data_IF_066115500043
#
_entry.id   IF_066115500043
#
_cell.length_a   1.000
_cell.length_b   1.000
_cell.length_c   1.000
_cell.angle_alpha   90.00
_cell.angle_beta   90.00
_cell.angle_gamma   90.00
#
_symmetry.space_group_name_H-M   'P 1'
#
loop_
_entity.id
_entity.type
_entity.pdbx_description
1 polymer ?
#
# COMPACT_ATOMS: atom_id res chain seq x y z
N UNK A 1 23.03 8.68 41.54
CA UNK A 1 22.51 8.90 40.22
C UNK A 1 22.34 10.27 39.76
N UNK A 2 22.86 10.31 38.21
CA UNK A 2 23.45 11.57 37.51
C UNK A 2 21.20 12.39 37.20
N UNK A 3 21.54 13.31 37.26
CA UNK A 3 20.46 13.97 36.85
C UNK A 3 20.31 14.14 35.31
N UNK A 4 21.35 13.42 34.90
CA UNK A 4 21.14 13.97 33.24
C UNK A 4 21.79 12.49 32.91
N UNK A 5 21.14 11.82 31.57
CA UNK A 5 21.45 10.92 30.54
C UNK A 5 21.61 11.08 29.09
N UNK A 6 22.97 11.13 28.63
CA UNK A 6 22.92 11.43 27.39
C UNK A 6 22.10 10.00 26.48
N UNK A 7 21.50 10.60 25.28
CA UNK A 7 20.84 10.44 23.87
C UNK A 7 22.06 9.81 23.25
N UNK A 8 21.37 8.94 22.18
CA UNK A 8 22.54 8.56 20.88
C UNK A 8 22.80 10.16 19.47
N UNK A 9 21.70 10.90 19.75
CA UNK A 9 21.77 12.53 19.15
C UNK A 9 22.54 13.25 20.05
N UNK A 10 23.46 13.09 21.05
CA UNK A 10 24.35 13.87 21.81
C UNK A 10 23.29 14.94 22.50
N UNK A 11 22.14 14.71 22.70
CA UNK A 11 20.97 15.52 23.66
C UNK A 11 21.37 14.78 24.95
N UNK A 12 21.26 15.69 26.06
CA UNK A 12 21.22 15.50 27.59
C UNK A 12 19.83 15.67 27.46
N UNK A 13 19.31 14.49 28.37
CA UNK A 13 17.89 14.32 28.92
C UNK A 13 17.76 13.88 30.34
N UNK A 14 16.98 14.44 31.37
CA UNK A 14 17.30 13.97 32.62
C UNK A 14 16.79 12.79 32.79
N UNK A 15 17.37 12.23 33.99
CA UNK A 15 17.26 10.75 33.93
C UNK A 15 15.91 10.08 34.99
N UNK A 16 15.63 9.03 33.82
CA UNK A 16 14.32 8.92 34.64
C UNK A 16 13.47 7.81 34.78
N UNK A 17 13.38 7.10 36.04
CA UNK A 17 13.37 5.51 36.67
C UNK A 17 12.03 4.94 36.10
N UNK A 18 11.14 5.83 35.85
CA UNK A 18 9.88 5.34 35.33
C UNK A 18 9.62 4.33 34.00
N UNK A 19 10.76 5.38 33.13
CA UNK A 19 10.46 4.36 31.79
C UNK A 19 11.38 3.38 31.89
N UNK A 20 12.24 3.05 32.67
CA UNK A 20 12.96 1.86 32.63
C UNK A 20 11.95 0.83 34.03
N UNK A 21 11.27 1.35 34.56
CA UNK A 21 10.21 0.46 35.27
C UNK A 21 8.98 -0.11 34.19
N UNK A 22 9.17 1.37 33.55
CA UNK A 22 7.98 1.01 32.72
C UNK A 22 8.49 -0.35 31.40
N UNK A 23 9.61 -0.25 30.25
CA UNK A 23 10.15 -1.02 29.64
C UNK A 23 10.21 -2.59 30.41
N UNK A 24 10.70 -2.63 32.01
CA UNK A 24 10.71 -4.27 32.56
C UNK A 24 9.09 -4.42 32.66
N UNK A 25 8.46 -3.73 32.86
CA UNK A 25 6.85 -3.96 33.52
C UNK A 25 6.25 -4.67 32.40
N UNK A 26 6.70 -3.54 30.74
CA UNK A 26 5.48 -4.54 29.25
C UNK A 26 6.40 -5.90 29.04
N UNK A 27 7.73 -6.16 29.57
CA UNK A 27 8.51 -7.43 28.93
C UNK A 27 7.96 -8.43 30.16
N UNK A 28 7.77 -8.11 31.05
CA UNK A 28 6.80 -8.92 31.96
C UNK A 28 5.71 -9.09 31.67
N UNK A 29 4.54 -8.07 31.37
CA UNK A 29 4.07 -8.50 31.23
C UNK A 29 3.24 -9.41 29.93
N UNK A 30 4.34 -9.11 28.90
CA UNK A 30 4.48 -9.94 27.31
C UNK A 30 5.00 -11.48 27.67
N UNK A 31 5.33 -11.95 28.78
CA UNK A 31 5.56 -12.94 29.13
C UNK A 31 4.94 -13.72 30.05
N UNK A 32 4.14 -13.11 30.95
CA UNK A 32 3.77 -13.46 31.86
C UNK A 32 4.30 -13.64 33.09
N UNK A 33 5.57 -13.76 33.49
CA UNK A 33 6.71 -14.39 34.70
C UNK A 33 6.42 -13.18 35.94
N UNK A 34 6.12 -11.94 35.91
CA UNK A 34 6.13 -11.03 36.82
C UNK A 34 5.10 -10.17 36.13
N UNK A 35 4.70 -9.58 37.55
CA UNK A 35 3.74 -8.09 37.49
C UNK A 35 5.00 -6.50 37.75
N UNK A 36 4.03 -5.21 38.00
CA UNK A 36 4.47 -4.33 37.90
C UNK A 36 5.48 -4.04 39.12
N UNK A 37 4.95 -4.85 40.42
CA UNK A 37 5.89 -4.79 41.53
C UNK A 37 7.05 -5.28 41.58
N UNK A 38 7.08 -6.82 40.92
CA UNK A 38 8.66 -7.01 40.36
C UNK A 38 9.21 -6.39 39.95
N UNK A 39 8.72 -5.59 38.74
CA UNK A 39 9.28 -4.58 37.89
C UNK A 39 10.40 -3.25 38.49
N UNK A 40 9.30 -3.12 39.51
CA UNK A 40 9.83 -1.78 40.40
C UNK A 40 11.20 -2.59 41.23
N UNK A 41 11.13 -3.64 41.46
CA UNK A 41 12.23 -4.45 42.52
C UNK A 41 13.41 -4.42 41.44
N UNK A 42 13.28 -4.93 40.38
CA UNK A 42 14.41 -5.34 39.07
C UNK A 42 14.61 -4.00 39.00
N UNK A 43 14.04 -2.54 38.86
CA UNK A 43 14.46 -1.36 38.45
C UNK A 43 15.57 -1.24 39.72
N UNK A 44 14.72 -1.29 40.98
CA UNK A 44 15.96 -0.91 42.04
C UNK A 44 17.41 -1.31 42.23
N UNK A 45 17.47 -2.79 41.58
CA UNK A 45 17.81 -3.68 41.41
C UNK A 45 19.33 -3.01 39.87
N UNK A 46 18.75 -2.09 39.14
CA UNK A 46 19.53 -1.64 38.03
C UNK A 46 19.97 -0.71 38.05
N UNK A 47 19.21 0.23 39.05
CA UNK A 47 19.82 1.68 39.82
C UNK A 47 20.99 1.19 40.04
N UNK A 48 20.66 0.44 41.27
CA UNK A 48 22.20 0.17 41.90
C UNK A 48 23.09 -0.31 41.45
N UNK A 49 23.31 -0.93 40.53
CA UNK A 49 24.42 -1.51 39.83
C UNK A 49 25.05 -0.56 39.10
N UNK A 50 24.22 0.30 38.16
CA UNK A 50 24.65 1.24 37.32
C UNK A 50 25.33 2.61 38.21
N UNK A 51 24.85 3.06 39.61
CA UNK A 51 25.55 3.69 40.11
C UNK A 51 26.59 3.40 40.47
N UNK A 52 27.32 1.84 40.87
CA UNK A 52 27.88 0.89 40.91
C UNK A 52 29.50 1.42 39.92
N UNK A 53 28.96 0.90 38.54
CA UNK A 53 29.92 0.78 37.38
C UNK A 53 30.01 1.82 36.80
N UNK A 54 29.15 3.08 37.12
CA UNK A 54 29.83 3.98 36.80
C UNK A 54 29.78 5.76 37.09
N UNK A 55 30.48 5.16 37.90
CA UNK A 55 31.13 5.66 38.83
C UNK A 55 31.20 7.41 38.30
N UNK A 56 30.40 8.55 38.89
CA UNK A 56 30.11 9.93 38.28
C UNK A 56 30.46 10.18 36.46
N UNK A 57 30.16 9.35 35.73
CA UNK A 57 30.04 9.60 34.61
C UNK A 57 28.62 9.66 33.92
N UNK A 58 28.75 10.46 33.50
CA UNK A 58 27.09 10.56 32.16
C UNK A 58 26.99 9.20 31.19
N UNK A 59 25.97 8.41 31.54
CA UNK A 59 25.66 7.41 31.18
C UNK A 59 24.64 7.75 29.88
N UNK A 60 25.29 6.87 28.55
CA UNK A 60 24.19 6.63 27.78
C UNK A 60 23.14 5.68 27.97
N UNK A 61 21.99 6.06 27.23
CA UNK A 61 20.80 5.29 27.39
C UNK A 61 20.76 3.43 26.47
N UNK A 62 21.90 3.20 25.85
CA UNK A 62 22.66 2.28 25.50
C UNK A 62 22.75 1.32 26.55
N UNK A 63 24.23 1.95 27.93
CA UNK A 63 24.93 1.19 28.97
C UNK A 63 23.38 1.08 29.43
N UNK A 64 22.91 1.65 29.65
CA UNK A 64 21.82 1.19 30.95
C UNK A 64 20.88 0.15 30.35
N UNK A 65 20.52 0.16 29.32
CA UNK A 65 19.79 -1.28 28.81
C UNK A 65 20.44 -2.52 29.07
N UNK A 66 21.96 -2.59 28.55
CA UNK A 66 22.80 -3.49 28.75
C UNK A 66 22.64 -3.98 30.35
N UNK A 67 22.63 -3.17 31.39
CA UNK A 67 22.74 -3.24 33.22
C UNK A 67 21.08 -4.15 33.05
N UNK A 68 19.97 -3.87 32.66
CA UNK A 68 18.50 -4.24 32.26
C UNK A 68 19.00 -5.27 32.02
N UNK A 69 19.71 -5.72 30.40
CA UNK A 69 19.27 -7.19 30.20
C UNK A 69 20.34 -8.04 31.27
N UNK A 70 21.33 -7.91 32.03
CA UNK A 70 22.18 -8.26 32.71
C UNK A 70 21.43 -8.83 33.84
N UNK A 71 20.84 -7.50 35.16
CA UNK A 71 20.12 -7.68 35.67
C UNK A 71 18.44 -8.87 35.18
N UNK A 72 18.10 -9.02 34.15
CA UNK A 72 17.02 -9.89 33.57
C UNK A 72 17.57 -11.00 33.56
N UNK A 73 18.97 -11.21 33.13
CA UNK A 73 19.14 -12.67 32.75
C UNK A 73 20.13 -13.41 34.37
N UNK A 74 20.41 -12.09 35.22
CA UNK A 74 20.52 -13.07 36.52
C UNK A 74 19.29 -13.14 37.52
N UNK A 75 18.33 -13.13 36.90
CA UNK A 75 17.20 -13.59 37.30
C UNK A 75 16.61 -14.28 37.14
N UNK A 76 15.20 -15.19 38.00
CA UNK A 76 14.84 -16.48 38.03
C UNK A 76 14.05 -16.21 36.60
N UNK A 77 13.66 -14.94 35.64
CA UNK A 77 12.72 -14.94 35.06
C UNK A 77 13.49 -14.73 33.37
N UNK A 78 14.26 -15.78 33.14
CA UNK A 78 14.89 -15.93 32.04
C UNK A 78 13.68 -15.70 30.46
N UNK A 79 12.24 -16.42 30.27
CA UNK A 79 11.80 -16.08 29.82
C UNK A 79 11.85 -14.36 28.96
N UNK A 80 11.66 -13.50 29.92
CA UNK A 80 11.11 -12.05 29.76
C UNK A 80 12.97 -11.49 29.51
N UNK A 81 14.05 -12.07 30.55
CA UNK A 81 15.14 -11.91 29.44
C UNK A 81 15.24 -12.09 27.93
N UNK A 82 14.94 -13.37 27.78
CA UNK A 82 14.60 -13.84 26.54
C UNK A 82 14.22 -12.71 25.18
N UNK A 83 12.73 -12.33 25.48
CA UNK A 83 12.19 -11.65 25.31
C UNK A 83 12.64 -9.91 24.79
N UNK A 84 13.28 -9.65 25.85
CA UNK A 84 13.44 -8.17 26.28
C UNK A 84 14.55 -7.70 24.92
N UNK A 85 15.73 -8.59 25.07
CA UNK A 85 16.98 -8.96 24.62
C UNK A 85 16.85 -8.85 22.82
N UNK A 86 15.83 -9.85 22.30
CA UNK A 86 14.92 -9.60 21.63
C UNK A 86 14.72 -8.45 20.73
N UNK A 87 13.50 -8.24 21.36
CA UNK A 87 13.06 -7.08 21.27
C UNK A 87 14.00 -5.51 20.96
N UNK A 88 15.01 -5.63 22.06
CA UNK A 88 15.82 -4.38 22.23
C UNK A 88 16.74 -4.28 20.35
N UNK A 89 17.19 -5.72 20.02
CA UNK A 89 17.99 -5.72 19.27
C UNK A 89 17.00 -5.73 17.89
N UNK A 90 15.64 -6.33 17.67
CA UNK A 90 15.02 -5.90 16.79
C UNK A 90 14.97 -4.51 16.28
N UNK A 91 14.84 -3.82 17.64
CA UNK A 91 14.65 -2.02 17.65
C UNK A 91 16.31 -1.69 16.96
N UNK A 92 17.00 -1.92 17.28
CA UNK A 92 18.34 -1.67 17.21
C UNK A 92 18.89 -1.62 15.80
N UNK A 93 18.38 -2.94 15.20
CA UNK A 93 17.97 -3.27 13.82
C UNK A 93 17.52 -2.37 12.94
N UNK A 94 16.43 -2.25 13.53
CA UNK A 94 14.97 -0.72 12.50
C UNK A 94 16.04 0.31 12.50
N UNK A 95 16.76 0.72 13.90
CA UNK A 95 17.42 1.99 13.79
C UNK A 95 18.19 2.18 13.21
N UNK A 96 19.52 1.06 12.72
CA UNK A 96 20.39 1.02 11.79
C UNK A 96 20.41 1.12 10.49
N UNK A 97 19.11 0.15 10.48
CA UNK A 97 18.46 0.57 8.66
C UNK A 97 17.86 1.75 8.39
N UNK A 98 17.54 2.45 9.48
CA UNK A 98 16.82 3.60 9.08
C UNK A 98 17.94 4.86 9.08
N UNK A 99 18.51 5.28 9.84
CA UNK A 99 19.97 6.01 9.91
C UNK A 99 21.27 6.09 8.51
N UNK A 100 20.53 4.43 8.05
CA UNK A 100 22.12 4.34 7.02
C UNK A 100 21.13 4.70 5.64
N UNK A 101 19.84 4.52 6.07
CA UNK A 101 18.68 4.70 5.01
C UNK A 101 18.70 6.33 3.79
N UNK A 102 18.52 7.18 4.60
CA UNK A 102 18.36 8.60 4.09
C UNK A 102 19.03 8.84 3.13
N UNK A 103 20.67 8.67 3.36
CA UNK A 103 21.64 9.34 2.02
C UNK A 103 21.80 8.55 1.00
N UNK A 104 22.15 7.24 1.40
CA UNK A 104 22.57 6.29 0.70
C UNK A 104 21.59 5.79 -0.26
N UNK A 105 20.13 5.86 0.29
CA UNK A 105 19.15 5.40 -0.66
C UNK A 105 18.70 6.37 -2.21
N UNK A 106 19.10 7.73 -1.95
CA UNK A 106 19.22 8.73 -2.93
C UNK A 106 20.29 8.60 -3.66
N UNK A 107 21.44 8.67 -3.28
CA UNK A 107 22.60 8.40 -4.19
C UNK A 107 22.68 7.07 -4.91
N UNK A 108 21.57 5.68 -4.00
CA UNK A 108 21.90 4.89 -4.93
C UNK A 108 20.81 4.43 -6.46
N UNK A 109 19.53 5.63 -5.76
CA UNK A 109 18.80 5.70 -6.90
C UNK A 109 19.53 6.79 -8.21
N UNK A 110 20.25 8.04 -7.80
CA UNK A 110 20.99 8.73 -8.39
C UNK A 110 21.79 8.14 -9.13
N UNK A 111 22.40 7.66 -8.68
CA UNK A 111 23.89 6.94 -9.52
C UNK A 111 23.79 5.13 -10.48
N UNK A 112 21.81 4.93 -10.57
CA UNK A 112 21.55 3.78 -11.43
C UNK A 112 22.37 2.43 -10.39
N UNK A 113 22.70 2.65 -9.45
CA UNK A 113 23.71 1.26 -9.12
C UNK A 113 22.64 -0.14 -8.54
N UNK A 114 21.13 -0.09 -8.15
CA UNK A 114 20.55 -1.06 -7.70
C UNK A 114 20.30 -1.33 -8.64
N UNK A 115 19.64 -2.58 -9.43
CA UNK A 115 18.89 -3.39 -9.95
C UNK A 115 17.61 -3.27 -9.72
N UNK A 116 17.11 -2.88 -8.50
CA UNK A 116 15.96 -2.83 -8.11
C UNK A 116 14.99 -1.64 -8.85
N UNK A 117 15.57 -0.52 -9.16
CA UNK A 117 15.43 0.99 -9.79
C UNK A 117 14.48 -0.01 -11.21
N UNK A 118 14.49 -1.25 -12.06
CA UNK A 118 14.31 -1.80 -12.75
C UNK A 118 13.02 -2.66 -12.47
N UNK A 119 12.53 -3.26 -10.96
CA UNK A 119 11.87 -4.30 -11.06
C UNK A 119 10.22 -3.68 -10.94
N UNK A 120 10.01 -2.48 -11.22
CA UNK A 120 9.02 -1.75 -11.78
C UNK A 120 9.14 -1.89 -12.93
N UNK A 121 9.11 -2.51 -13.96
CA UNK A 121 9.27 -2.54 -15.38
C UNK A 121 8.24 -1.08 -15.91
N UNK A 122 7.28 -0.84 -15.48
CA UNK A 122 6.21 0.22 -15.59
C UNK A 122 7.41 1.74 -15.24
N UNK A 123 8.41 1.96 -14.47
CA UNK A 123 8.81 2.95 -13.94
C UNK A 123 9.73 3.39 -14.71
N UNK A 124 10.25 4.71 -15.16
CA UNK A 124 11.06 5.37 -15.76
C UNK A 124 11.73 6.13 -14.66
N UNK A 125 12.96 6.77 -14.95
CA UNK A 125 14.04 7.07 -13.69
C UNK A 125 13.47 8.91 -13.31
N UNK A 126 12.78 9.49 -12.58
CA UNK A 126 12.22 10.14 -12.49
C UNK A 126 12.06 10.95 -10.92
N UNK A 127 11.91 12.20 -10.76
CA UNK A 127 11.70 12.64 -9.17
C UNK A 127 10.66 11.89 -8.35
N UNK A 128 9.25 11.55 -9.27
CA UNK A 128 8.53 10.78 -8.53
C UNK A 128 8.63 8.93 -8.47
N UNK A 129 9.30 8.43 -9.07
CA UNK A 129 10.39 7.49 -9.66
C UNK A 129 11.18 7.10 -7.97
N UNK A 130 12.01 8.07 -7.90
CA UNK A 130 12.60 8.22 -6.45
C UNK A 130 11.95 8.31 -5.14
N UNK A 131 10.94 9.15 -5.23
CA UNK A 131 9.74 9.05 -3.85
C UNK A 131 9.52 7.74 -3.61
N UNK A 132 8.95 7.41 -5.19
CA UNK A 132 8.62 5.63 -4.54
C UNK A 132 9.42 4.80 -4.47
N UNK A 133 10.48 4.65 -4.90
CA UNK A 133 11.49 4.16 -4.46
C UNK A 133 11.90 3.93 -2.82
N UNK A 134 12.26 4.91 -2.34
CA UNK A 134 12.50 5.66 -1.17
C UNK A 134 11.25 5.38 0.54
N UNK A 135 9.92 5.97 -0.39
CA UNK A 135 8.82 4.63 0.12
C UNK A 135 8.79 3.48 0.20
N UNK A 136 9.41 2.66 -0.75
CA UNK A 136 9.43 1.15 -1.35
C UNK A 136 10.15 0.67 -0.30
N UNK A 137 11.10 0.77 -0.32
CA UNK A 137 12.26 0.57 0.47
C UNK A 137 11.87 0.75 1.84
N UNK A 138 11.53 1.86 2.75
CA UNK A 138 11.22 1.60 4.19
C UNK A 138 10.06 1.05 4.04
N UNK A 139 9.12 0.55 3.63
CA UNK A 139 7.80 -0.57 3.69
C UNK A 139 8.50 -1.92 3.79
N UNK A 140 9.04 -2.49 3.03
CA UNK A 140 9.86 -3.65 2.64
C UNK A 140 10.54 -3.81 4.33
N UNK A 141 11.14 -2.94 4.52
CA UNK A 141 11.82 -3.00 6.14
C UNK A 141 11.14 -3.12 6.83
N UNK A 142 10.30 -2.69 7.00
CA UNK A 142 8.71 -2.48 8.28
C UNK A 142 7.92 -4.40 8.40
N UNK A 143 7.95 -4.67 6.95
CA UNK A 143 7.18 -5.82 6.59
C UNK A 143 8.04 -7.16 7.18
N UNK A 144 9.18 -6.99 6.86
CA UNK A 144 10.24 -7.90 6.97
C UNK A 144 10.46 -7.92 8.70
N UNK A 145 10.96 -6.77 9.01
CA UNK A 145 10.79 -6.48 11.16
C UNK A 145 9.97 -6.73 11.76
N UNK A 146 8.93 -6.04 11.37
CA UNK A 146 7.66 -5.72 12.31
C UNK A 146 6.56 -6.48 12.07
N UNK A 147 6.32 -6.71 10.85
CA UNK A 147 5.03 -8.07 10.46
C UNK A 147 5.56 -9.31 10.43
N UNK A 148 6.26 -9.83 9.70
CA UNK A 148 6.80 -10.94 9.17
C UNK A 148 7.75 -11.30 10.16
N UNK A 149 7.85 -13.04 10.26
CA UNK A 149 8.42 -13.42 11.47
C UNK A 149 10.13 -14.02 10.91
N UNK A 150 10.54 -13.98 11.63
CA UNK A 150 12.62 -13.90 11.46
C UNK A 150 12.69 -15.01 10.80
N UNK A 151 11.77 -16.09 10.91
CA UNK A 151 12.11 -17.30 9.63
C UNK A 151 11.33 -16.56 8.39
N UNK A 152 10.15 -16.50 8.43
CA UNK A 152 10.24 -16.07 6.79
C UNK A 152 10.22 -14.72 6.36
N UNK A 153 11.25 -14.02 6.58
CA UNK A 153 12.81 -13.19 6.78
C UNK A 153 13.62 -13.71 6.03
N UNK A 154 13.97 -14.69 6.88
CA UNK A 154 15.04 -15.28 6.47
C UNK A 154 15.33 -16.31 4.87
N UNK A 155 14.17 -16.87 5.34
CA UNK A 155 13.38 -17.70 3.58
C UNK A 155 13.40 -16.48 2.28
N UNK A 156 12.84 -15.86 2.52
CA UNK A 156 12.89 -14.69 1.34
C UNK A 156 14.25 -13.93 1.42
N UNK A 157 14.95 -13.85 2.08
CA UNK A 157 16.25 -13.00 1.89
C UNK A 157 17.00 -13.90 1.21
N UNK A 158 16.90 -15.32 1.98
CA UNK A 158 18.16 -16.49 1.47
C UNK A 158 17.94 -17.04 0.12
N UNK A 159 16.80 -16.94 -0.44
CA UNK A 159 15.81 -16.88 -1.58
C UNK A 159 15.31 -18.11 -2.07
N UNK A 160 14.67 -18.70 -0.46
CA UNK A 160 13.70 -19.74 -0.79
C UNK A 160 12.66 -19.61 -1.26
N UNK A 161 11.90 -18.57 -0.56
CA UNK A 161 10.78 -17.94 -1.92
C UNK A 161 10.84 -16.79 -1.58
N UNK A 162 10.22 -16.08 -2.69
CA UNK A 162 9.91 -14.39 -3.46
C UNK A 162 8.80 -13.99 -2.36
N UNK A 163 8.85 -12.82 -1.47
CA UNK A 163 7.30 -12.20 -1.05
C UNK A 163 7.70 -10.80 -1.93
N UNK A 164 6.17 -11.20 -3.08
CA UNK A 164 6.05 -10.20 -3.89
C UNK A 164 4.87 -8.67 -3.06
N UNK A 165 5.22 -7.52 -3.73
CA UNK A 165 4.87 -5.94 -3.76
C UNK A 165 5.19 -5.91 -1.95
N UNK A 166 6.19 -6.26 -1.48
CA UNK A 166 6.41 -5.98 0.16
C UNK A 166 6.94 -4.13 -0.11
N UNK A 167 7.04 -3.04 -1.35
CA UNK A 167 6.62 -1.87 -1.43
C UNK A 167 5.60 -1.17 -1.27
N UNK A 168 4.61 -1.74 -1.10
CA UNK A 168 3.31 -1.05 -0.19
C UNK A 168 2.73 -1.74 1.12
N UNK A 169 2.57 -1.00 1.79
CA UNK A 169 1.84 -1.44 3.25
C UNK A 169 -0.14 -1.36 2.67
N UNK A 170 -0.30 -2.67 1.66
CA UNK A 170 -2.00 -2.42 1.44
C UNK A 170 -1.74 -3.84 0.38
N UNK A 171 -2.90 -3.74 0.36
CA UNK A 171 -3.55 -5.03 -0.66
C UNK A 171 -3.20 -5.43 -1.64
N UNK A 172 -2.97 -6.28 -2.51
CA UNK A 172 -2.53 -6.59 -3.89
C UNK A 172 -2.95 -6.03 -4.79
N UNK A 173 -3.68 -6.82 -5.88
CA UNK A 173 -4.98 -6.60 -6.51
C UNK A 173 -6.59 -6.47 -5.78
N UNK A 174 -7.13 -6.00 -6.75
CA UNK A 174 -8.82 -5.59 -6.90
C UNK A 174 -9.35 -5.81 -7.59
N UNK A 175 -10.67 -6.28 -7.60
CA UNK A 175 -11.61 -6.80 -8.73
C UNK A 175 -12.67 -5.29 -7.63
N UNK A 176 -13.04 -4.53 -8.73
CA UNK A 176 -14.18 -3.84 -8.44
C UNK A 176 -15.35 -4.02 -9.26
N UNK A 177 -16.86 -3.95 -8.44
CA UNK A 177 -18.20 -3.78 -8.81
C UNK A 177 -18.30 -2.52 -9.68
N UNK A 178 -18.07 -2.46 -11.07
CA UNK A 178 -18.64 -1.55 -11.82
C UNK A 178 -20.68 -1.27 -11.65
N UNK A 179 -21.43 -2.19 -11.30
CA UNK A 179 -22.69 -1.93 -10.70
C UNK A 179 -22.67 -1.04 -9.51
N UNK A 180 -22.00 -1.22 -8.55
CA UNK A 180 -21.95 -0.20 -7.38
C UNK A 180 -21.86 0.63 -7.95
N UNK A 181 -20.63 0.93 -8.01
CA UNK A 181 -20.32 2.55 -8.68
C UNK A 181 -21.54 3.88 -9.72
N UNK A 182 -21.55 2.75 -10.36
CA UNK A 182 -22.74 2.99 -11.39
C UNK A 182 -24.46 2.87 -10.40
N UNK A 183 -24.59 2.93 -9.27
CA UNK A 183 -25.71 3.05 -8.38
C UNK A 183 -25.29 4.41 -7.35
N UNK A 184 -24.13 4.57 -6.90
CA UNK A 184 -23.80 5.21 -5.90
C UNK A 184 -23.19 6.60 -5.77
N UNK A 185 -22.47 6.43 -7.31
CA UNK A 185 -21.41 7.38 -7.55
C UNK A 185 -20.09 7.52 -7.19
N UNK A 186 -19.38 8.06 -7.72
CA UNK A 186 -17.92 7.79 -7.00
C UNK A 186 -17.93 8.84 -5.70
N UNK A 187 -17.83 8.51 -4.28
CA UNK A 187 -17.82 8.69 -3.19
C UNK A 187 -16.91 7.97 -2.05
N UNK A 188 -17.51 8.40 -0.54
CA UNK A 188 -16.60 8.07 0.37
C UNK A 188 -15.83 8.31 1.42
N UNK A 189 -15.27 9.34 1.07
CA UNK A 189 -13.79 9.79 1.22
C UNK A 189 -14.18 11.66 1.59
N UNK A 190 -13.89 11.45 3.41
CA UNK A 190 -14.31 12.95 3.91
C UNK A 190 -13.31 14.13 3.54
N UNK A 191 -13.94 14.97 3.06
CA UNK A 191 -13.43 16.18 2.95
C UNK A 191 -12.48 16.15 1.10
N UNK A 192 -12.52 15.03 0.46
CA UNK A 192 -12.75 15.16 -0.81
C UNK A 192 -13.81 15.41 -1.89
N UNK A 193 -13.69 15.98 -2.61
CA UNK A 193 -14.97 16.02 -4.14
C UNK A 193 -15.68 14.93 -4.47
N UNK A 194 -17.15 14.84 -4.04
CA UNK A 194 -17.79 13.64 -4.61
C UNK A 194 -18.67 13.50 -5.80
N UNK A 195 -19.13 12.52 -6.48
CA UNK A 195 -19.74 12.46 -7.66
C UNK A 195 -20.72 11.79 -7.54
N UNK A 196 -22.18 12.17 -8.41
CA UNK A 196 -23.42 11.35 -8.09
C UNK A 196 -23.16 10.50 -9.04
N UNK A 197 -24.08 9.44 -8.85
CA UNK A 197 -24.32 8.34 -10.27
C UNK A 197 -24.23 9.27 -11.65
N UNK A 198 -23.19 8.70 -12.56
CA UNK A 198 -23.46 8.74 -13.85
C UNK A 198 -25.24 8.63 -14.68
N UNK A 199 -24.78 9.74 -15.52
CA UNK A 199 -26.40 9.74 -16.72
C UNK A 199 -25.99 9.77 -18.08
N UNK A 200 -24.55 10.10 -18.32
CA UNK A 200 -24.15 9.68 -19.81
C UNK A 200 -23.30 8.78 -20.08
N UNK A 201 -22.94 8.43 -20.91
CA UNK A 201 -21.59 7.12 -20.72
C UNK A 201 -20.40 8.32 -21.29
N UNK A 202 -20.19 9.15 -21.01
CA UNK A 202 -18.89 10.04 -21.13
C UNK A 202 -18.97 10.26 -19.73
N UNK A 203 -19.77 10.65 -18.62
CA UNK A 203 -19.36 10.70 -17.18
C UNK A 203 -19.32 9.54 -16.71
N UNK A 204 -20.04 8.52 -17.19
CA UNK A 204 -19.45 6.93 -16.62
C UNK A 204 -18.14 6.47 -17.00
N UNK A 205 -17.63 6.59 -17.92
CA UNK A 205 -16.39 6.17 -18.35
C UNK A 205 -15.35 7.88 -17.51
N UNK A 206 -15.57 8.64 -17.32
CA UNK A 206 -15.07 9.66 -16.87
C UNK A 206 -15.09 9.02 -14.79
N UNK A 207 -15.73 8.73 -14.44
CA UNK A 207 -15.84 8.09 -13.49
C UNK A 207 -15.09 7.10 -13.12
N UNK A 208 -14.81 6.20 -14.28
CA UNK A 208 -14.20 4.94 -14.28
C UNK A 208 -12.69 4.95 -14.52
N UNK A 209 -12.49 6.49 -15.12
CA UNK A 209 -10.89 6.52 -15.20
C UNK A 209 -10.76 7.27 -13.25
N UNK A 210 -11.26 8.14 -13.30
CA UNK A 210 -10.89 8.91 -12.01
C UNK A 210 -10.92 7.77 -10.99
N UNK A 211 -11.85 6.43 -10.44
CA UNK A 211 -11.91 5.46 -9.76
C UNK A 211 -10.87 4.70 -9.82
N UNK A 212 -10.21 4.34 -10.98
CA UNK A 212 -9.41 3.38 -11.13
C UNK A 212 -7.62 4.24 -11.21
N UNK A 213 -7.63 5.52 -11.60
CA UNK A 213 -6.37 6.55 -10.82
C UNK A 213 -6.35 6.99 -9.49
N UNK A 214 -7.60 6.91 -8.51
CA UNK A 214 -7.74 6.94 -7.18
C UNK A 214 -6.92 5.86 -6.69
N UNK A 215 -7.48 4.71 -6.56
CA UNK A 215 -7.53 3.30 -6.13
C UNK A 215 -6.53 2.71 -6.46
N UNK A 216 -5.77 2.99 -7.31
CA UNK A 216 -4.79 2.48 -7.72
C UNK A 216 -3.15 2.99 -6.76
N UNK A 217 -3.19 4.10 -5.84
CA UNK A 217 -2.96 4.73 -4.93
C UNK A 217 -2.87 3.80 -3.66
N UNK A 218 -3.85 2.70 -3.50
CA UNK A 218 -4.19 1.87 -2.23
C UNK A 218 -4.08 0.94 -2.64
N UNK A 219 -3.72 0.34 -3.31
CA UNK A 219 -3.57 -1.28 -3.81
C UNK A 219 -2.08 -1.39 -4.78
N UNK A 220 -1.50 -2.04 -4.32
CA UNK A 220 0.31 -2.66 -5.59
C UNK A 220 0.19 -2.82 -6.60
N UNK A 221 -1.04 -3.84 -6.89
CA UNK A 221 -0.93 -4.77 -8.69
C UNK A 221 -2.56 -3.82 -9.27
N UNK A 222 -3.02 -5.11 -10.10
CA UNK A 222 -4.00 -4.24 -10.83
C UNK A 222 -5.18 -4.14 -10.17
N UNK A 223 -5.71 -3.51 -11.32
CA UNK A 223 -7.48 -2.65 -10.65
C UNK A 223 -8.21 -3.33 -11.75
N UNK A 224 -9.94 -3.86 -11.59
CA UNK A 224 -10.32 -4.54 -12.36
C UNK A 224 -11.96 -4.08 -12.16
N UNK A 225 -12.53 -3.97 -13.69
CA UNK A 225 -14.00 -4.23 -13.68
C UNK A 225 -14.39 -5.38 -14.04
N UNK A 226 -15.28 -5.94 -13.82
CA UNK A 226 -15.73 -7.10 -14.54
C UNK A 226 -17.60 -6.60 -15.41
N UNK A 227 -17.59 -7.59 -15.99
CA UNK A 227 -18.99 -6.98 -16.67
C UNK A 227 -18.96 -5.32 -17.57
N UNK A 228 -18.40 -4.72 -18.31
CA UNK A 228 -17.84 -3.50 -18.53
C UNK A 228 -19.01 -3.41 -19.58
N UNK A 229 -18.69 -4.18 -20.52
CA UNK A 229 -19.91 -4.03 -21.96
C UNK A 229 -20.67 -3.96 -21.33
N UNK A 230 -21.28 -4.89 -20.61
CA UNK A 230 -22.88 -5.03 -20.56
C UNK A 230 -23.33 -4.14 -19.42
N UNK A 231 -22.89 -4.05 -18.60
CA UNK A 231 -23.09 -2.28 -17.67
C UNK A 231 -23.39 -1.08 -18.25
N UNK A 232 -22.39 -0.55 -19.40
CA UNK A 232 -22.14 0.58 -19.74
C UNK A 232 -23.13 0.37 -21.46
N UNK A 233 -23.07 -0.62 -22.19
CA UNK A 233 -24.12 -0.30 -22.98
C UNK A 233 -25.57 0.34 -22.85
N UNK A 234 -26.21 0.56 -21.97
CA UNK A 234 -26.78 1.36 -21.95
C UNK A 234 -27.26 2.42 -21.60
N UNK A 235 -25.97 2.93 -21.35
CA UNK A 235 -25.96 4.63 -21.99
C UNK A 235 -26.07 4.68 -23.36
N UNK A 236 -25.39 3.61 -24.25
CA UNK A 236 -25.22 4.04 -26.10
C UNK A 236 -27.01 5.00 -26.04
N UNK A 237 -27.75 3.75 -25.76
CA UNK A 237 -29.36 3.68 -26.02
C UNK A 237 -30.14 5.06 -25.29
N UNK A 238 -29.58 5.14 -24.00
CA UNK A 238 -30.51 6.65 -23.42
C UNK A 238 -29.87 7.79 -24.06
N UNK A 239 -28.78 7.79 -23.93
CA UNK A 239 -27.74 9.10 -25.06
C UNK A 239 -28.33 9.41 -26.12
N UNK A 240 -29.06 7.96 -26.88
CA UNK A 240 -28.79 8.18 -28.42
C UNK A 240 -27.91 7.98 -29.32
N UNK A 241 -26.79 7.82 -29.04
CA UNK A 241 -25.48 7.99 -29.29
C UNK A 241 -25.24 6.98 -30.76
N UNK A 242 -24.97 8.20 -31.92
CA UNK A 242 -24.04 7.36 -33.15
C UNK A 242 -22.94 6.50 -33.02
N UNK A 243 -22.23 5.78 -33.92
CA UNK A 243 -21.31 4.96 -33.92
C UNK A 243 -20.24 6.01 -33.75
N UNK A 244 -20.20 7.35 -34.64
CA UNK A 244 -19.24 8.01 -34.57
C UNK A 244 -18.95 8.74 -32.84
N UNK A 245 -19.91 8.69 -32.28
CA UNK A 245 -20.23 9.19 -30.77
C UNK A 245 -19.53 8.23 -29.73
N UNK A 246 -19.93 6.62 -29.93
CA UNK A 246 -19.75 5.90 -29.21
C UNK A 246 -18.21 5.37 -29.03
N UNK A 247 -17.46 5.36 -30.77
CA UNK A 247 -16.30 5.27 -31.02
C UNK A 247 -14.96 6.47 -30.03
N UNK A 248 -15.82 7.64 -30.40
CA UNK A 248 -15.36 8.66 -29.87
C UNK A 248 -15.03 9.36 -28.25
N UNK A 249 -16.04 8.28 -27.53
CA UNK A 249 -15.95 8.39 -26.21
C UNK A 249 -15.31 6.99 -25.52
N UNK A 250 -14.92 5.92 -26.16
CA UNK A 250 -14.12 5.01 -26.15
C UNK A 250 -12.53 5.57 -26.43
N UNK A 251 -12.37 6.12 -27.44
CA UNK A 251 -11.23 6.68 -27.33
C UNK A 251 -10.93 7.97 -26.66
N UNK A 252 -11.84 9.08 -25.98
CA UNK A 252 -11.24 9.33 -24.96
C UNK A 252 -11.08 8.64 -23.70
N UNK A 253 -11.57 7.47 -23.24
CA UNK A 253 -11.56 6.64 -22.38
C UNK A 253 -10.29 6.11 -22.09
N UNK A 254 -10.04 5.21 -23.18
CA UNK A 254 -8.26 4.56 -23.76
C UNK A 254 -7.58 5.39 -23.98
N UNK A 255 -7.64 6.71 -24.13
CA UNK A 255 -6.42 7.46 -24.36
C UNK A 255 -5.84 8.09 -22.67
N UNK A 256 -7.05 8.58 -22.20
CA UNK A 256 -6.57 8.78 -20.80
C UNK A 256 -6.87 7.94 -19.93
N UNK A 257 -6.78 6.36 -19.48
CA UNK A 257 -6.75 5.87 -18.89
C UNK A 257 -4.76 5.14 -19.35
N UNK A 258 -4.55 5.45 -20.53
CA UNK A 258 -2.93 5.32 -20.83
C UNK A 258 -2.07 6.73 -20.42
N UNK A 259 -2.37 7.15 -20.13
CA UNK A 259 -1.64 8.50 -19.47
C UNK A 259 -1.09 8.54 -18.51
N UNK A 260 0.61 8.04 -18.43
CA UNK A 260 1.20 8.04 -17.37
C UNK A 260 1.15 9.58 -16.58
N UNK A 261 -0.13 9.10 -15.14
CA UNK A 261 -0.16 10.37 -14.46
C UNK A 261 0.34 9.72 -12.70
N UNK A 262 0.61 8.33 -12.85
CA UNK A 262 1.05 8.28 -11.51
C UNK A 262 2.01 8.66 -10.89
N UNK A 263 2.19 8.43 -9.84
CA UNK A 263 3.83 8.53 -9.48
C UNK A 263 4.52 7.58 -9.98
N UNK A 264 5.87 8.13 -10.18
CA UNK A 264 7.19 7.63 -11.12
C UNK A 264 6.87 7.45 -12.68
N UNK A 265 5.85 7.81 -13.17
CA UNK A 265 4.98 8.58 -14.40
C UNK A 265 4.44 6.58 -14.98
N UNK A 266 3.57 6.12 -14.32
CA UNK A 266 2.90 4.87 -14.55
C UNK A 266 2.61 4.91 -15.35
N UNK A 267 1.38 4.00 -16.27
CA UNK A 267 0.22 3.82 -16.46
C UNK A 267 -0.73 3.12 -15.33
N UNK A 268 -2.11 3.64 -15.17
CA UNK A 268 -2.40 2.16 -14.22
C UNK A 268 -2.28 0.59 -15.04
N UNK A 269 -2.31 -0.13 -14.20
CA UNK A 269 -2.70 -1.78 -14.49
C UNK A 269 -3.96 -2.06 -14.10
N UNK A 270 -4.37 -1.80 -15.20
CA UNK A 270 -6.35 -1.99 -15.60
C UNK A 270 -6.57 -3.09 -16.18
N UNK A 271 -7.74 -3.60 -15.69
CA UNK A 271 -7.81 -4.81 -16.51
C UNK A 271 -9.90 -4.30 -16.75
N UNK A 272 -10.58 -4.76 -18.29
CA UNK A 272 -11.57 -4.95 -18.03
C UNK A 272 -12.18 -5.94 -18.58
N UNK A 273 -13.24 -6.67 -18.10
CA UNK A 273 -13.84 -7.80 -18.91
C UNK A 273 -15.09 -7.75 -19.48
N UNK A 274 -14.89 -7.78 -20.83
CA UNK A 274 -16.16 -8.00 -21.92
C UNK A 274 -17.10 -9.03 -22.10
N UNK A 275 -18.32 -8.92 -22.08
CA UNK A 275 -19.28 -10.24 -21.63
C UNK A 275 -19.15 -10.58 -23.25
N UNK A 276 -19.19 -9.77 -24.13
CA UNK A 276 -19.77 -10.27 -25.34
C UNK A 276 -21.01 -10.20 -25.70
N UNK A 277 -21.62 -10.94 -24.88
CA UNK A 277 -23.37 -11.34 -25.20
C UNK A 277 -23.59 -11.29 -23.62
N UNK A 278 -24.69 -10.62 -23.16
CA UNK A 278 -25.23 -10.49 -22.06
C UNK A 278 -25.69 -11.32 -21.20
N UNK A 279 -24.77 -11.75 -19.89
CA UNK A 279 -24.96 -12.71 -19.40
C UNK A 279 -26.20 -13.13 -18.55
N UNK A 280 -26.51 -14.41 -18.38
CA UNK A 280 -27.59 -15.00 -17.85
C UNK A 280 -27.96 -14.51 -16.73
N UNK A 281 -27.27 -13.69 -15.64
CA UNK A 281 -27.25 -13.71 -14.24
C UNK A 281 -27.55 -11.91 -14.00
N UNK A 282 -27.34 -11.17 -15.21
CA UNK A 282 -27.69 -9.69 -15.74
C UNK A 282 -29.13 -9.71 -16.03
N UNK A 283 -29.48 -10.79 -17.51
CA UNK A 283 -30.64 -10.60 -18.19
C UNK A 283 -31.12 -9.94 -18.10
N UNK A 284 -32.40 -10.77 -16.71
CA UNK A 284 -33.42 -10.28 -16.21
C UNK A 284 -33.28 -9.03 -15.12
N UNK A 285 -32.30 -8.61 -15.11
CA UNK A 285 -32.06 -7.36 -14.14
C UNK A 285 -32.26 -5.68 -14.68
N UNK A 286 -33.15 -5.04 -14.18
CA UNK A 286 -33.27 -3.58 -14.63
C UNK A 286 -31.89 -3.08 -14.67
N UNK A 287 -31.68 -2.18 -15.72
CA UNK A 287 -30.45 -1.36 -16.49
C UNK A 287 -30.74 -0.54 -15.46
N UNK A 288 -28.98 -0.03 -14.92
CA UNK A 288 -28.92 1.46 -13.99
C UNK A 288 -28.39 2.42 -15.08
N UNK A 289 -29.11 3.24 -14.44
CA UNK A 289 -28.72 5.02 -15.28
C UNK A 289 -28.94 5.73 -14.36
N UNK A 290 -28.27 6.89 -14.18
CA UNK A 290 -28.14 7.92 -13.05
C UNK A 290 -28.56 7.18 -11.55
N UNK A 291 -27.90 5.90 -11.42
CA UNK A 291 -28.54 5.64 -10.36
C UNK A 291 -29.28 5.31 -9.48
N UNK A 292 -30.23 5.04 -10.30
CA UNK A 292 -31.79 4.26 -10.92
C UNK A 292 -31.99 2.91 -12.06
N UNK A 293 -32.68 1.99 -11.36
CA UNK A 293 -33.59 1.12 -12.37
C UNK A 293 -34.26 1.66 -12.66
N UNK A 294 -33.75 1.49 -14.60
CA UNK A 294 -34.91 1.67 -15.33
C UNK A 294 -35.74 0.54 -15.38
N UNK A 295 -36.93 0.62 -16.52
CA UNK A 295 -37.76 0.08 -17.08
C UNK A 295 -37.39 -1.31 -18.17
N UNK A 296 -36.13 -1.14 -18.73
CA UNK A 296 -36.07 -2.31 -19.61
C UNK A 296 -34.81 -2.86 -19.16
N UNK A 297 -34.42 -4.10 -19.53
CA UNK A 297 -33.79 -5.24 -18.34
C UNK A 297 -32.21 -5.39 -19.92
N UNK A 298 -31.31 -5.74 -18.87
CA UNK A 298 -29.89 -6.17 -19.68
C UNK A 298 -30.07 -7.05 -20.84
N UNK A 299 -30.89 -7.50 -20.75
CA UNK A 299 -31.25 -8.86 -22.19
C UNK A 299 -31.81 -8.13 -23.39
N UNK A 300 -32.38 -6.95 -23.25
CA UNK A 300 -32.82 -6.01 -24.37
C UNK A 300 -31.74 -5.34 -25.41
N UNK A 301 -30.35 -5.14 -24.61
CA UNK A 301 -29.07 -4.12 -25.03
C UNK A 301 -27.93 -5.17 -25.69
N UNK A 302 -27.88 -6.09 -25.94
CA UNK A 302 -26.87 -7.31 -27.22
C UNK A 302 -26.72 -6.09 -28.15
N UNK A 303 -27.76 -5.49 -28.95
CA UNK A 303 -27.64 -4.47 -30.00
C UNK A 303 -26.26 -3.85 -29.33
N UNK A 304 -26.29 -2.99 -28.96
CA UNK A 304 -25.51 -1.87 -27.76
C UNK A 304 -24.08 -2.45 -27.31
N UNK A 305 -24.28 -3.66 -26.79
CA UNK A 305 -22.90 -4.08 -26.77
C UNK A 305 -22.18 -4.37 -27.37
N UNK A 306 -22.74 -4.98 -28.79
CA UNK A 306 -22.06 -5.47 -30.30
C UNK A 306 -21.50 -3.96 -30.52
N UNK A 307 -21.99 -2.74 -30.36
CA UNK A 307 -21.74 -1.51 -31.26
C UNK A 307 -20.25 -0.93 -29.95
N UNK A 308 -20.73 -1.33 -28.34
CA UNK A 308 -19.74 -1.00 -27.92
C UNK A 308 -18.32 -2.02 -28.19
N UNK A 309 -18.46 -2.86 -27.95
CA UNK A 309 -17.43 -3.93 -28.26
C UNK A 309 -16.42 -3.75 -29.73
N UNK A 310 -17.30 -3.57 -30.62
CA UNK A 310 -16.45 -2.86 -31.81
C UNK A 310 -15.70 -1.63 -31.76
N UNK A 311 -16.43 -0.85 -31.49
CA UNK A 311 -15.94 0.49 -31.28
C UNK A 311 -14.49 0.57 -30.04
N UNK A 312 -14.63 -0.44 -29.41
CA UNK A 312 -13.27 -0.65 -28.12
C UNK A 312 -12.29 -1.43 -28.65
N UNK A 313 -12.33 -2.09 -29.66
CA UNK A 313 -11.42 -3.19 -30.50
C UNK A 313 -11.11 -2.58 -31.31
N UNK A 314 -12.04 -1.80 -32.09
CA UNK A 314 -11.23 -0.36 -33.29
C UNK A 314 -10.88 0.35 -32.51
N UNK A 315 -10.72 0.83 -31.54
CA UNK A 315 -9.77 1.84 -30.72
C UNK A 315 -8.75 1.29 -30.35
N UNK A 316 -8.64 0.29 -29.97
CA UNK A 316 -7.48 -0.46 -29.37
C UNK A 316 -6.62 -0.95 -30.27
N UNK A 317 -7.19 -1.19 -31.55
CA UNK A 317 -6.35 -1.11 -32.72
C UNK A 317 -5.88 -0.61 -33.58
N UNK A 318 -6.37 0.88 -33.65
CA UNK A 318 -5.82 1.96 -34.00
C UNK A 318 -4.55 2.46 -33.45
N UNK A 319 -4.31 2.17 -32.01
CA UNK A 319 -3.07 2.45 -31.73
C UNK A 319 -2.68 4.06 -31.47
N UNK A 320 -1.69 4.20 -30.71
CA UNK A 320 -1.45 6.10 -30.59
C UNK A 320 -1.11 6.46 -31.55
N UNK A 321 -0.51 8.01 -31.74
CA UNK A 321 -0.27 8.47 -32.87
C UNK A 321 0.46 8.09 -33.26
N UNK A 322 1.88 7.45 -33.04
CA UNK A 322 2.57 6.67 -33.72
C UNK A 322 2.04 5.01 -33.69
N UNK A 323 1.24 4.73 -34.10
CA UNK A 323 0.86 3.37 -34.31
C UNK A 323 0.95 2.38 -33.27
N UNK A 324 1.35 2.80 -31.72
CA UNK A 324 1.54 2.05 -31.03
C UNK A 324 0.64 1.65 -30.13
N UNK A 325 0.21 0.21 -30.08
CA UNK A 325 -0.95 -0.24 -29.67
C UNK A 325 -1.01 0.09 -27.85
N UNK A 326 -2.39 0.38 -27.46
CA UNK A 326 -2.34 0.76 -26.00
C UNK A 326 -2.26 -0.91 -25.31
N UNK A 327 -1.62 -0.41 -23.99
CA UNK A 327 -1.77 -1.75 -22.87
C UNK A 327 -2.43 -1.74 -22.03
N UNK A 328 -3.30 -0.68 -21.90
CA UNK A 328 -4.01 -0.80 -21.33
C UNK A 328 -5.58 -0.28 -21.46
N UNK A 329 -6.81 -0.53 -21.26
CA UNK A 329 -7.16 -1.56 -20.05
C UNK A 329 -6.35 -2.94 -20.46
N UNK A 330 -6.07 -4.15 -20.08
CA UNK A 330 -6.45 -4.97 -20.77
C UNK A 330 -7.70 -5.56 -20.94
N UNK A 331 -8.15 -6.07 -21.97
CA UNK A 331 -9.84 -7.04 -22.43
C UNK A 331 -9.57 -7.99 -22.31
N UNK A 332 -10.07 -8.69 -21.42
CA UNK A 332 -10.49 -9.90 -20.87
C UNK A 332 -11.60 -10.91 -21.32
#
# INVERSE_FOLDING_TARGET
MHAKIKKRDGRLLKFNAEKITSAIAKAGAATGEFDNAVAKTLTIRVLNLAEKIFDSRITTVEEIQDIVEEVLLSSSYRKTAKAYIIYREQHARLREITNKMEVDLVDQYLGKMDWKIHENSNMDYSLQGLNNYISSEVSKVYWLNEIYSPEIRRAHTEGDFHIHDLSLLSVYCVGWDLFDLLMEGFRGVSGKVESKPARHLRSALGQVVNFFYTLQGEAAGAQAFSNFDTLLAPFIRYDKLSYQEIRQALQEFIFNINVPTRVGFQTPFTNVTLDITVPRYYADRNVIVGGKPQKETYAEFQEEMNLFNKAFLEVMSDGDAKGRVFTFPIPT
#
